data_IF_617717744874
#
_entry.id   IF_617717744874
#
_cell.length_a   1.000
_cell.length_b   1.000
_cell.length_c   1.000
_cell.angle_alpha   90.00
_cell.angle_beta   90.00
_cell.angle_gamma   90.00
#
_symmetry.space_group_name_H-M   'P 1'
#
loop_
_entity.id
_entity.type
_entity.pdbx_description
1 polymer ?
#
# COMPACT_ATOMS: atom_id res chain seq x y z
N UNK A 1 -5.18 16.73 -28.15
CA UNK A 1 -4.65 15.82 -26.71
C UNK A 1 -3.59 16.19 -26.14
N UNK A 2 -3.36 16.77 -25.09
CA UNK A 2 -2.45 17.17 -24.02
C UNK A 2 -1.72 16.04 -24.29
N UNK A 3 -0.06 16.04 -24.46
CA UNK A 3 1.08 15.41 -24.59
C UNK A 3 1.37 14.61 -23.56
N UNK A 4 1.57 13.38 -23.24
CA UNK A 4 1.68 12.07 -22.33
C UNK A 4 2.93 13.07 -21.30
N UNK A 5 2.55 12.56 -20.22
CA UNK A 5 3.56 12.64 -18.89
C UNK A 5 4.21 11.80 -18.65
N UNK A 6 5.77 12.35 -19.04
CA UNK A 6 6.78 11.40 -19.01
C UNK A 6 7.53 11.30 -17.64
N UNK A 7 7.10 9.75 -17.67
CA UNK A 7 7.56 8.79 -16.29
C UNK A 7 8.58 8.49 -16.21
N UNK A 8 9.08 8.88 -14.95
CA UNK A 8 10.89 8.00 -14.36
C UNK A 8 10.32 7.09 -13.44
N UNK A 9 10.68 6.13 -13.62
CA UNK A 9 10.39 4.20 -12.62
C UNK A 9 11.22 4.32 -11.88
N UNK A 10 11.83 4.51 -11.02
CA UNK A 10 12.55 4.08 -9.54
C UNK A 10 12.32 3.07 -8.97
N UNK A 11 13.29 2.15 -9.11
CA UNK A 11 13.24 0.68 -8.40
C UNK A 11 12.31 -0.24 -9.23
N UNK A 12 13.27 -1.15 -10.62
CA UNK A 12 12.92 -1.85 -11.10
C UNK A 12 12.84 -3.85 -10.65
N UNK A 13 11.76 -3.31 -9.52
CA UNK A 13 11.87 -4.55 -8.77
C UNK A 13 10.46 -5.41 -9.20
N UNK A 14 10.32 -6.31 -8.51
CA UNK A 14 8.59 -7.21 -8.74
C UNK A 14 7.84 -6.56 -8.84
N UNK A 15 7.26 -5.61 -8.14
CA UNK A 15 6.15 -4.78 -8.34
C UNK A 15 6.23 -3.99 -9.48
N UNK A 16 7.74 -3.40 -9.63
CA UNK A 16 7.56 -2.62 -11.03
C UNK A 16 6.77 -3.47 -12.20
N UNK A 17 7.60 -4.62 -12.37
CA UNK A 17 7.41 -5.55 -13.54
C UNK A 17 6.13 -5.74 -13.28
N UNK A 18 5.63 -6.03 -12.21
CA UNK A 18 4.50 -7.18 -12.45
C UNK A 18 2.93 -6.16 -12.50
N UNK A 19 3.09 -4.99 -11.98
CA UNK A 19 2.12 -3.81 -12.08
C UNK A 19 2.15 -2.41 -12.97
N UNK A 20 3.46 -1.61 -12.56
CA UNK A 20 3.39 -0.72 -12.76
C UNK A 20 3.79 -0.41 -13.86
N UNK A 21 5.02 -1.33 -15.18
CA UNK A 21 5.32 -1.09 -16.02
C UNK A 21 3.63 -1.32 -17.16
N UNK A 22 3.55 -2.71 -16.92
CA UNK A 22 1.97 -3.04 -17.54
C UNK A 22 1.02 -1.88 -17.79
N UNK A 23 0.82 -1.27 -16.08
CA UNK A 23 -0.11 -0.46 -16.50
C UNK A 23 -0.28 0.97 -17.10
N UNK A 24 1.21 1.51 -16.41
CA UNK A 24 1.65 2.77 -17.73
C UNK A 24 1.37 2.64 -19.10
N UNK A 25 2.30 1.15 -19.78
CA UNK A 25 1.79 0.90 -20.96
C UNK A 25 0.40 0.84 -21.98
N UNK A 26 -0.49 0.68 -20.65
CA UNK A 26 -2.31 0.80 -21.12
C UNK A 26 -2.33 2.14 -21.16
N UNK A 27 -1.79 3.20 -20.30
CA UNK A 27 -1.91 4.26 -19.71
C UNK A 27 -1.96 5.75 -20.71
N UNK A 28 -2.55 5.92 -22.06
CA UNK A 28 -2.18 6.90 -23.00
C UNK A 28 -1.68 8.34 -22.34
N UNK A 29 -1.78 8.64 -20.94
CA UNK A 29 -1.66 9.79 -20.22
C UNK A 29 0.27 9.72 -19.73
N UNK A 30 0.25 8.72 -20.18
CA UNK A 30 2.03 8.92 -19.55
C UNK A 30 2.96 7.76 -20.82
N UNK A 31 3.74 7.73 -20.42
CA UNK A 31 5.22 7.83 -21.14
C UNK A 31 6.64 7.31 -20.16
N UNK A 32 6.33 5.83 -20.18
CA UNK A 32 8.15 5.82 -19.62
C UNK A 32 9.23 5.65 -20.34
N UNK A 33 10.19 7.27 -19.96
CA UNK A 33 10.84 7.39 -20.52
C UNK A 33 12.20 6.93 -20.03
N UNK A 34 12.21 6.97 -18.91
CA UNK A 34 13.28 6.34 -18.11
C UNK A 34 13.24 5.64 -16.80
N UNK A 35 14.04 4.64 -16.54
CA UNK A 35 14.20 4.13 -15.25
C UNK A 35 15.51 4.25 -14.65
N UNK A 36 15.38 4.56 -13.42
CA UNK A 36 16.55 4.36 -12.13
C UNK A 36 16.56 2.67 -11.09
N UNK A 37 17.83 2.01 -11.57
CA UNK A 37 17.45 1.03 -10.68
C UNK A 37 19.25 0.40 -10.84
N UNK A 38 19.35 -0.39 -9.35
CA UNK A 38 20.87 -0.72 -9.56
C UNK A 38 21.24 -1.99 -10.43
N UNK A 39 20.05 -3.03 -10.45
CA UNK A 39 20.42 -4.26 -11.09
C UNK A 39 19.41 -4.39 -12.19
N UNK A 40 18.79 -4.06 -12.04
CA UNK A 40 17.33 -4.13 -13.36
C UNK A 40 17.00 -3.18 -14.50
N UNK A 41 16.57 -3.02 -15.47
CA UNK A 41 16.20 -2.31 -16.48
C UNK A 41 14.70 -2.72 -17.06
N UNK A 42 14.41 -2.01 -18.08
CA UNK A 42 13.10 -2.16 -18.80
C UNK A 42 13.96 -2.60 -20.52
N UNK A 43 13.83 -2.84 -20.78
CA UNK A 43 13.81 -2.77 -22.61
C UNK A 43 13.38 -1.46 -22.95
N UNK A 44 13.98 -1.00 -24.46
CA UNK A 44 13.62 0.63 -24.72
C UNK A 44 13.79 1.07 -24.23
N UNK A 45 14.27 1.59 -22.90
CA UNK A 45 13.65 2.86 -21.77
C UNK A 45 15.12 3.07 -21.41
N UNK A 46 15.15 4.43 -21.03
CA UNK A 46 16.73 4.89 -20.96
C UNK A 46 16.99 4.12 -19.59
N UNK A 47 18.00 4.20 -19.04
CA UNK A 47 18.54 3.30 -17.41
C UNK A 47 19.53 4.29 -17.03
N UNK A 48 19.47 4.62 -15.55
CA UNK A 48 20.07 5.37 -14.96
C UNK A 48 20.74 3.80 -13.62
N UNK A 49 21.38 4.66 -13.03
CA UNK A 49 21.76 4.05 -11.87
C UNK A 49 21.27 4.06 -10.13
N UNK A 50 21.12 5.27 -10.55
CA UNK A 50 20.22 6.43 -9.70
C UNK A 50 19.11 7.37 -10.02
N UNK A 51 18.58 8.04 -9.13
CA UNK A 51 17.36 8.56 -9.26
C UNK A 51 17.99 9.95 -9.82
N UNK A 52 19.09 10.83 -8.94
CA UNK A 52 19.66 11.73 -9.04
C UNK A 52 20.46 12.23 -10.47
N UNK A 53 21.45 10.91 -11.22
CA UNK A 53 21.42 10.56 -12.37
C UNK A 53 20.42 11.01 -13.26
N UNK A 54 19.43 10.11 -13.54
CA UNK A 54 18.07 9.97 -14.22
C UNK A 54 17.96 11.91 -14.55
N UNK A 55 17.17 12.13 -13.28
CA UNK A 55 16.52 13.48 -13.23
C UNK A 55 17.94 14.71 -13.74
N UNK A 56 18.70 14.56 -13.76
CA UNK A 56 20.24 15.40 -13.98
C UNK A 56 20.46 15.26 -16.00
N UNK A 57 20.61 14.11 -16.07
CA UNK A 57 20.62 13.74 -18.31
C UNK A 57 18.82 13.79 -18.64
N UNK A 58 17.68 13.75 -18.04
CA UNK A 58 16.03 14.42 -18.37
C UNK A 58 15.99 14.50 -17.50
N UNK A 59 16.08 16.24 -17.44
CA UNK A 59 15.21 17.20 -16.33
C UNK A 59 13.94 17.39 -17.26
N UNK A 60 13.80 17.04 -18.16
CA UNK A 60 12.36 16.71 -19.25
C UNK A 60 11.21 15.93 -18.56
N UNK A 61 11.72 14.93 -17.57
CA UNK A 61 10.85 13.81 -17.15
C UNK A 61 9.89 15.09 -16.41
N UNK A 62 8.75 14.52 -16.54
CA UNK A 62 7.30 15.42 -15.86
C UNK A 62 7.13 15.07 -14.20
N UNK A 63 7.03 13.82 -14.07
CA UNK A 63 6.62 13.02 -12.73
C UNK A 63 7.93 11.64 -12.46
N UNK A 64 7.59 11.41 -11.19
CA UNK A 64 8.83 9.88 -10.72
C UNK A 64 7.74 8.85 -10.15
N UNK A 65 8.10 7.82 -10.34
CA UNK A 65 7.06 6.58 -9.35
C UNK A 65 8.31 6.08 -8.95
N UNK A 66 7.73 5.75 -7.35
CA UNK A 66 8.97 5.19 -6.68
C UNK A 66 8.60 4.10 -5.46
N UNK A 67 8.86 2.73 -5.99
CA UNK A 67 8.86 1.74 -6.34
C UNK A 67 9.93 0.86 -5.47
N UNK A 68 10.84 1.67 -4.67
CA UNK A 68 12.16 1.63 -3.50
C UNK A 68 11.30 0.98 -2.36
N UNK A 69 11.75 0.47 -1.61
CA UNK A 69 11.36 0.03 -0.09
C UNK A 69 10.94 1.57 0.86
N UNK A 70 10.72 1.41 1.42
CA UNK A 70 10.20 2.34 2.66
C UNK A 70 11.50 3.48 2.94
N UNK A 71 12.63 2.65 3.59
CA UNK A 71 13.39 2.82 4.69
C UNK A 71 14.06 4.25 3.40
N UNK A 72 14.52 3.95 2.38
CA UNK A 72 15.43 4.53 1.69
C UNK A 72 14.51 5.85 0.15
N UNK A 73 13.04 5.83 0.66
CA UNK A 73 12.05 6.63 -0.44
C UNK A 73 12.50 7.91 -0.31
N UNK A 74 12.22 8.03 1.08
CA UNK A 74 12.09 9.58 1.56
C UNK A 74 12.93 10.62 0.80
N UNK A 75 14.85 10.50 0.90
CA UNK A 75 15.38 11.26 0.07
C UNK A 75 15.29 11.43 -1.08
N UNK A 76 14.56 10.13 -1.85
CA UNK A 76 14.92 10.06 -3.58
C UNK A 76 13.31 11.19 -3.99
N UNK A 77 12.29 11.04 -2.92
CA UNK A 77 11.02 12.03 -3.04
C UNK A 77 11.41 13.04 -3.09
N UNK A 78 12.24 13.72 -1.81
CA UNK A 78 12.68 15.00 -1.73
C UNK A 78 13.22 15.78 -2.76
N UNK A 79 14.32 14.66 -2.89
CA UNK A 79 14.86 15.67 -4.23
C UNK A 79 14.09 15.54 -5.36
N UNK A 80 13.68 14.47 -6.14
CA UNK A 80 12.69 15.00 -7.05
C UNK A 80 11.57 15.85 -6.82
N UNK A 81 10.66 16.09 -5.94
CA UNK A 81 10.02 17.01 -5.48
C UNK A 81 10.70 18.47 -5.29
N UNK A 82 11.71 18.51 -4.80
CA UNK A 82 12.75 19.81 -4.95
C UNK A 82 13.17 20.12 -6.34
N UNK A 83 13.10 19.29 -7.32
CA UNK A 83 13.25 19.74 -8.74
C UNK A 83 11.89 19.22 -9.61
N UNK A 84 10.94 19.92 -9.22
CA UNK A 84 9.76 20.33 -9.53
C UNK A 84 8.97 19.09 -10.11
N UNK A 85 9.22 17.94 -10.01
CA UNK A 85 8.56 16.69 -10.48
C UNK A 85 7.30 16.35 -8.80
N UNK A 86 6.48 16.11 -10.22
CA UNK A 86 5.61 15.06 -9.33
C UNK A 86 6.05 13.86 -8.84
N UNK A 87 5.12 13.27 -7.47
CA UNK A 87 5.73 12.02 -7.08
C UNK A 87 4.92 11.07 -7.05
N UNK A 88 4.64 9.96 -7.18
CA UNK A 88 3.64 8.71 -6.84
C UNK A 88 4.85 7.85 -6.12
N UNK A 89 4.59 7.54 -4.69
CA UNK A 89 5.19 6.76 -3.77
C UNK A 89 4.26 5.58 -3.52
N UNK A 90 5.08 4.27 -3.88
CA UNK A 90 4.51 3.05 -3.35
C UNK A 90 4.06 3.12 -1.69
N UNK A 91 3.29 2.32 -1.81
CA UNK A 91 2.83 1.67 -0.12
C UNK A 91 4.24 0.71 0.40
N UNK A 92 4.47 0.96 1.85
CA UNK A 92 3.65 2.12 2.41
C UNK A 92 4.19 3.27 1.90
N UNK A 93 4.10 4.36 1.84
CA UNK A 93 4.44 5.48 1.45
C UNK A 93 5.83 5.76 2.00
N UNK A 94 6.23 5.77 3.02
CA UNK A 94 7.06 6.02 3.87
C UNK A 94 7.68 5.39 5.25
N UNK A 95 8.62 5.02 5.64
CA UNK A 95 9.09 4.15 6.82
C UNK A 95 8.41 4.88 8.24
N UNK A 96 7.81 5.98 8.18
CA UNK A 96 7.52 7.02 9.40
C UNK A 96 6.20 8.18 8.98
N UNK A 97 5.47 8.35 10.21
CA UNK A 97 3.95 9.43 9.40
C UNK A 97 5.19 10.66 9.25
N UNK A 98 6.32 11.33 9.67
CA UNK A 98 7.16 12.48 9.77
C UNK A 98 7.38 12.46 8.18
N UNK A 99 8.34 11.57 7.99
CA UNK A 99 8.84 11.78 6.76
C UNK A 99 7.52 12.24 5.89
N UNK A 100 6.61 10.73 5.41
CA UNK A 100 5.41 11.39 4.56
C UNK A 100 4.57 13.09 5.05
N UNK A 101 4.67 13.10 5.93
CA UNK A 101 4.41 14.74 6.15
C UNK A 101 5.25 15.88 6.05
N UNK A 102 6.62 15.46 5.56
CA UNK A 102 7.30 16.15 5.30
C UNK A 102 7.76 16.40 3.81
N UNK A 103 7.09 15.22 3.33
CA UNK A 103 6.47 15.01 1.75
C UNK A 103 5.74 15.72 1.42
N UNK A 104 4.37 15.85 2.05
CA UNK A 104 3.14 16.54 1.54
C UNK A 104 3.25 18.01 1.28
N UNK A 105 4.22 18.50 2.46
CA UNK A 105 4.43 20.05 2.73
C UNK A 105 5.35 20.45 1.91
N UNK A 106 6.28 19.17 1.42
CA UNK A 106 7.65 19.50 0.15
C UNK A 106 7.03 19.98 -1.11
N UNK A 107 5.50 19.17 -1.37
CA UNK A 107 5.01 18.93 -2.97
C UNK A 107 4.35 20.42 -2.97
N UNK A 108 3.73 20.47 -1.51
CA UNK A 108 2.52 21.98 -1.77
C UNK A 108 3.89 23.16 -1.98
N UNK A 109 4.82 23.29 -1.16
CA UNK A 109 5.59 24.54 -1.47
C UNK A 109 6.25 24.49 -2.60
N UNK A 110 6.22 23.54 -3.38
CA UNK A 110 7.00 23.31 -4.69
C UNK A 110 5.97 23.47 -5.89
N UNK A 111 4.65 23.55 -5.73
CA UNK A 111 3.44 23.58 -6.65
C UNK A 111 3.33 22.14 -7.38
N UNK A 112 3.65 21.17 -6.74
CA UNK A 112 3.48 19.66 -7.33
C UNK A 112 2.71 18.68 -6.87
N UNK A 113 2.41 17.25 -7.59
CA UNK A 113 1.25 16.50 -6.74
C UNK A 113 2.04 15.49 -6.08
N UNK A 114 2.02 14.63 -5.28
CA UNK A 114 2.32 13.94 -4.57
C UNK A 114 1.40 13.21 -3.91
N UNK A 115 1.11 11.78 -4.85
CA UNK A 115 0.49 10.55 -4.57
C UNK A 115 1.13 9.99 -3.76
N UNK A 116 0.27 9.20 -2.57
CA UNK A 116 0.65 7.78 -1.81
C UNK A 116 -0.20 7.08 -2.21
N UNK A 117 0.21 5.63 -2.94
CA UNK A 117 -0.76 4.87 -3.87
C UNK A 117 -1.30 3.84 -2.44
N UNK A 118 -2.61 3.66 -1.92
CA UNK A 118 -3.09 2.71 -1.32
C UNK A 118 -4.20 1.99 -2.28
N UNK A 119 -3.20 1.18 -3.45
CA UNK A 119 -3.69 -0.03 -4.33
C UNK A 119 -5.12 -0.57 -4.25
N UNK A 120 -4.80 -1.24 -3.12
CA UNK A 120 -6.31 -2.10 -2.49
C UNK A 120 -7.63 -0.99 -2.69
N UNK A 121 -7.36 0.30 -2.58
CA UNK A 121 -8.66 1.38 -2.33
C UNK A 121 -9.16 1.37 -3.69
N UNK A 122 -8.33 0.32 -4.81
CA UNK A 122 -9.01 0.50 -6.21
C UNK A 122 -9.64 -0.73 -6.79
N UNK A 123 -9.42 -1.66 -5.67
CA UNK A 123 -9.84 -2.92 -6.09
C UNK A 123 -11.86 -2.91 -6.16
N UNK A 124 -11.93 -3.76 -7.12
CA UNK A 124 -13.47 -3.79 -8.28
C UNK A 124 -14.58 -3.30 -6.91
N UNK A 125 -14.21 -4.03 -5.80
CA UNK A 125 -15.52 -4.48 -4.64
C UNK A 125 -15.27 -2.64 -3.79
N UNK A 126 -14.37 -2.27 -3.73
CA UNK A 126 -14.44 -1.25 -2.53
C UNK A 126 -15.11 0.19 -2.60
N UNK A 127 -15.15 0.60 -3.92
CA UNK A 127 -16.07 2.14 -4.51
C UNK A 127 -17.73 1.43 -4.48
N UNK A 128 -17.88 0.35 -4.50
CA UNK A 128 -19.36 -0.03 -4.29
C UNK A 128 -19.35 -0.55 -2.64
N UNK A 129 -18.47 -1.01 -2.32
CA UNK A 129 -18.82 -1.34 -0.58
C UNK A 129 -18.56 0.34 0.10
N UNK A 130 -17.97 1.22 0.00
CA UNK A 130 -17.97 1.81 0.07
C UNK A 130 -19.45 3.19 0.34
N UNK A 131 -19.67 2.92 -0.89
CA UNK A 131 -20.97 3.55 -1.37
C UNK A 131 -22.46 2.89 -0.42
N UNK A 132 -22.90 1.85 -0.33
CA UNK A 132 -23.31 1.18 -0.32
C UNK A 132 -23.33 1.53 2.04
N UNK A 133 -22.51 1.05 2.13
CA UNK A 133 -21.91 1.32 3.62
C UNK A 133 -22.59 3.22 4.03
N UNK A 134 -22.57 3.84 3.26
CA UNK A 134 -22.50 5.28 3.57
C UNK A 134 -24.14 5.76 3.85
N UNK A 135 -24.32 6.28 5.30
CA UNK A 135 -25.38 6.49 6.07
C UNK A 135 -26.20 5.06 6.40
N UNK A 136 -25.52 4.25 6.90
CA UNK A 136 -25.67 2.66 7.60
C UNK A 136 -25.21 3.17 8.80
N UNK A 137 -25.71 2.30 9.65
CA UNK A 137 -24.94 2.19 10.98
C UNK A 137 -23.96 0.85 11.35
N UNK A 138 -22.26 1.30 11.10
CA UNK A 138 -21.70 -0.05 11.52
C UNK A 138 -21.55 0.04 13.16
N UNK A 139 -21.76 -2.17 12.88
CA UNK A 139 -21.81 -2.04 14.62
C UNK A 139 -21.04 -3.18 14.69
N UNK A 140 -20.00 -3.91 13.45
CA UNK A 140 -19.13 -4.83 13.69
C UNK A 140 -18.28 -4.74 12.71
N UNK A 141 -16.83 -4.72 12.95
CA UNK A 141 -15.55 -5.12 11.52
C UNK A 141 -14.86 -6.22 12.04
N UNK A 142 -14.83 -7.14 11.25
CA UNK A 142 -13.80 -7.97 11.19
C UNK A 142 -12.62 -8.36 10.05
N UNK A 143 -11.62 -8.14 10.01
CA UNK A 143 -10.58 -8.14 8.98
C UNK A 143 -9.96 -9.32 9.32
N UNK A 144 -9.55 -10.34 8.30
CA UNK A 144 -8.84 -11.33 8.72
C UNK A 144 -7.31 -11.47 6.87
N UNK A 145 -6.55 -10.87 7.24
CA UNK A 145 -5.84 -10.62 6.01
C UNK A 145 -4.19 -11.77 7.03
N UNK A 146 -4.25 -13.04 5.60
CA UNK A 146 -3.34 -13.96 6.53
C UNK A 146 -2.66 -14.53 5.26
N UNK A 147 -1.79 -14.25 4.87
CA UNK A 147 -0.38 -15.15 4.32
C UNK A 147 0.02 -15.86 4.10
N UNK A 148 1.16 -16.33 3.39
CA UNK A 148 2.65 -16.88 3.46
C UNK A 148 3.59 -16.01 2.67
N UNK A 149 4.48 -15.32 3.67
CA UNK A 149 5.38 -14.60 3.16
C UNK A 149 6.62 -14.99 2.51
N UNK A 150 6.41 -16.14 2.30
CA UNK A 150 7.14 -17.17 1.89
C UNK A 150 6.78 -16.67 -0.04
N UNK A 151 5.80 -16.64 -0.36
CA UNK A 151 5.17 -16.62 -1.76
C UNK A 151 5.29 -15.38 -1.75
N UNK A 152 4.72 -14.58 -1.21
CA UNK A 152 4.60 -13.05 -1.45
C UNK A 152 5.77 -12.24 -1.64
N UNK A 153 6.74 -12.22 -0.59
CA UNK A 153 7.88 -11.95 -0.39
C UNK A 153 9.09 -12.47 -0.35
N UNK A 154 9.02 -13.78 -1.56
CA UNK A 154 10.90 -14.40 -1.14
C UNK A 154 12.21 -13.53 -1.44
N UNK A 155 13.02 -13.78 -0.47
CA UNK A 155 14.59 -12.77 -0.25
C UNK A 155 14.48 -11.52 0.02
N UNK A 156 12.94 -10.93 0.52
CA UNK A 156 12.65 -9.35 0.77
C UNK A 156 13.30 -9.25 2.35
N UNK A 157 14.31 -9.13 2.58
CA UNK A 157 14.64 -9.29 4.03
C UNK A 157 14.51 -7.60 4.94
N UNK A 158 14.19 -6.66 4.17
CA UNK A 158 14.09 -5.58 4.17
C UNK A 158 12.77 -5.63 5.22
N UNK A 159 11.63 -6.47 4.77
CA UNK A 159 10.09 -6.23 5.29
C UNK A 159 10.82 -6.46 7.32
N UNK A 160 11.57 -7.47 7.16
CA UNK A 160 11.98 -8.05 8.70
C UNK A 160 12.58 -7.10 9.19
N UNK A 161 12.92 -5.76 8.86
CA UNK A 161 14.30 -4.73 9.02
C UNK A 161 13.14 -3.50 10.02
N UNK A 162 13.33 -2.31 10.79
CA UNK A 162 13.01 -1.68 11.11
C UNK A 162 12.61 -0.44 9.70
N UNK A 163 11.52 -0.62 9.89
CA UNK A 163 10.75 0.73 8.45
C UNK A 163 9.89 -0.55 7.94
N UNK A 164 10.50 -1.81 7.50
CA UNK A 164 10.07 -2.77 7.00
C UNK A 164 8.39 -3.61 7.21
N UNK A 165 8.03 -2.94 8.32
CA UNK A 165 6.54 -3.07 8.83
C UNK A 165 6.78 -4.61 9.01
N UNK A 166 7.15 -5.69 8.58
CA UNK A 166 6.81 -6.76 8.89
C UNK A 166 4.78 -7.70 8.29
N UNK A 167 4.40 -8.14 9.00
CA UNK A 167 3.10 -8.06 9.01
C UNK A 167 2.05 -7.16 8.25
N UNK A 168 2.61 -5.95 8.60
CA UNK A 168 1.74 -5.10 8.43
C UNK A 168 2.25 -4.54 7.04
N UNK A 169 3.06 -5.11 6.45
CA UNK A 169 3.26 -4.57 4.54
C UNK A 169 1.98 -5.14 4.08
N UNK A 170 1.84 -6.76 3.83
CA UNK A 170 0.33 -6.86 3.36
C UNK A 170 -1.28 -5.99 4.34
N UNK A 171 -0.86 -6.44 5.33
CA UNK A 171 -2.03 -5.78 6.66
C UNK A 171 -2.42 -4.82 6.63
N UNK A 172 -1.57 -3.56 5.79
CA UNK A 172 -1.80 -2.33 5.37
C UNK A 172 -2.50 -1.80 4.36
N UNK A 173 -2.70 -2.75 3.24
CA UNK A 173 -3.79 -3.07 2.36
C UNK A 173 -5.18 -2.93 3.35
N UNK A 174 -5.62 -4.15 4.11
CA UNK A 174 -6.74 -4.23 4.58
C UNK A 174 -7.15 -2.58 5.50
N UNK A 175 -6.00 -2.37 6.03
CA UNK A 175 -5.94 -0.91 6.96
C UNK A 175 -6.88 0.27 5.84
N UNK A 176 -6.05 -0.20 4.45
CA UNK A 176 -5.89 1.12 3.68
C UNK A 176 -8.06 0.79 3.10
N UNK A 177 -8.26 -0.02 2.97
CA UNK A 177 -9.40 -0.50 2.50
C UNK A 177 -10.79 0.02 3.01
N UNK A 178 -10.48 -0.22 4.99
CA UNK A 178 -11.39 0.16 5.97
C UNK A 178 -11.44 1.15 6.12
N UNK A 179 -10.07 1.89 6.10
CA UNK A 179 -10.27 3.79 6.42
C UNK A 179 -10.70 4.06 5.69
N UNK A 180 -11.30 3.65 3.96
CA UNK A 180 -11.35 4.07 2.36
C UNK A 180 -13.71 3.96 2.35
N UNK A 181 -13.91 2.66 3.03
CA UNK A 181 -15.15 2.67 3.10
C UNK A 181 -16.38 2.72 4.57
N UNK A 182 -15.20 2.99 5.60
CA UNK A 182 -15.88 3.17 6.78
C UNK A 182 -16.27 4.76 6.83
N UNK A 183 -17.70 4.94 7.16
CA UNK A 183 -18.37 5.98 7.23
C UNK A 183 -18.02 7.15 8.13
N UNK A 184 -17.40 6.69 9.35
CA UNK A 184 -17.07 7.08 10.68
C UNK A 184 -15.37 6.83 10.73
N UNK A 185 -14.46 7.55 11.57
CA UNK A 185 -13.57 6.77 11.82
C UNK A 185 -13.27 5.50 13.34
N UNK A 186 -12.24 4.41 12.84
CA UNK A 186 -11.93 4.19 14.42
C UNK A 186 -10.86 3.99 14.58
N UNK A 187 -10.16 3.60 15.49
CA UNK A 187 -9.09 4.31 16.88
C UNK A 187 -8.95 2.90 17.53
N UNK A 188 -7.15 2.83 17.39
CA UNK A 188 -6.78 1.28 18.06
C UNK A 188 -7.14 1.76 19.77
N UNK A 189 -7.68 0.59 20.21
CA UNK A 189 -7.68 0.26 21.27
C UNK A 189 -6.49 -1.06 22.18
N UNK A 190 -6.08 -1.23 21.22
CA UNK A 190 -4.85 -2.48 21.94
C UNK A 190 -4.89 -3.50 21.23
N UNK A 191 -4.31 -4.05 21.36
CA UNK A 191 -3.25 -5.24 20.61
C UNK A 191 -2.48 -6.15 20.81
N UNK A 192 -1.79 -7.34 20.25
CA UNK A 192 -0.92 -8.28 20.56
C UNK A 192 -0.30 -8.42 18.84
N UNK A 193 1.41 -8.28 19.13
CA UNK A 193 2.17 -8.27 17.92
C UNK A 193 2.82 -9.70 18.12
N UNK A 194 3.30 -9.91 17.58
CA UNK A 194 4.24 -11.50 17.81
C UNK A 194 5.35 -11.46 16.97
N UNK A 195 6.45 -10.94 17.61
CA UNK A 195 7.77 -11.10 16.75
C UNK A 195 8.20 -12.25 17.07
N UNK A 196 9.27 -12.84 15.57
CA UNK A 196 10.04 -13.77 15.35
C UNK A 196 11.17 -13.87 16.57
N UNK A 197 11.76 -14.04 17.27
CA UNK A 197 12.73 -14.23 17.79
C UNK A 197 14.66 -13.25 16.74
N UNK A 198 14.43 -14.36 16.26
CA UNK A 198 15.32 -13.60 14.64
C UNK A 198 15.28 -12.87 14.10
N UNK A 199 13.91 -11.82 14.56
CA UNK A 199 13.06 -10.73 13.62
C UNK A 199 13.14 -9.41 13.80
N UNK A 200 13.26 -8.27 13.43
CA UNK A 200 13.21 -7.00 14.08
C UNK A 200 11.54 -6.50 13.86
N UNK A 201 10.89 -6.84 12.97
CA UNK A 201 9.32 -6.75 12.69
C UNK A 201 8.23 -8.26 12.63
N UNK A 202 6.94 -7.61 13.09
CA UNK A 202 5.72 -8.73 13.49
C UNK A 202 5.69 -9.62 12.14
N UNK A 203 5.52 -10.77 12.66
CA UNK A 203 4.97 -12.26 11.66
C UNK A 203 3.71 -12.08 11.71
N UNK A 204 2.90 -11.78 12.97
CA UNK A 204 1.55 -12.01 12.56
C UNK A 204 1.05 -10.37 14.14
N UNK A 205 -0.23 -10.47 14.02
CA UNK A 205 -1.03 -8.96 14.75
C UNK A 205 -2.29 -9.25 14.88
N UNK A 206 -2.68 -8.95 16.01
CA UNK A 206 -4.03 -9.19 16.78
C UNK A 206 -4.61 -8.06 17.08
N UNK A 207 -5.59 -7.07 16.85
CA UNK A 207 -5.60 -5.81 16.78
C UNK A 207 -7.24 -5.58 17.04
N UNK A 208 -7.40 -4.56 17.87
CA UNK A 208 -8.83 -4.24 18.70
C UNK A 208 -9.34 -3.06 18.03
N UNK A 209 -10.02 -2.16 17.92
CA UNK A 209 -10.42 -0.78 17.66
C UNK A 209 -11.59 -0.57 18.01
N UNK A 210 -12.11 0.92 18.46
CA UNK A 210 -13.33 1.08 18.27
C UNK A 210 -13.80 2.29 17.56
N UNK A 211 -14.77 2.19 16.84
CA UNK A 211 -15.40 3.20 16.13
C UNK A 211 -16.27 4.19 16.94
N UNK A 212 -16.07 5.51 16.47
CA UNK A 212 -16.31 6.75 17.27
C UNK A 212 -18.11 6.51 17.77
N UNK A 213 -19.07 5.85 16.83
CA UNK A 213 -19.94 5.47 17.18
C UNK A 213 -20.15 4.00 18.60
N UNK A 214 -19.39 3.59 18.42
CA UNK A 214 -19.31 2.39 19.62
C UNK A 214 -19.19 0.87 18.98
N UNK A 215 -18.94 1.28 17.42
CA UNK A 215 -18.81 -0.07 16.66
C UNK A 215 -17.52 -0.91 17.32
N UNK A 216 -17.28 -2.14 16.96
CA UNK A 216 -16.26 -2.69 17.39
C UNK A 216 -15.53 -2.83 16.25
N UNK A 217 -14.48 -3.24 16.09
CA UNK A 217 -12.98 -3.75 15.23
C UNK A 217 -12.34 -4.79 15.76
N UNK A 218 -12.05 -5.27 14.96
CA UNK A 218 -10.78 -6.42 15.35
C UNK A 218 -10.24 -6.99 13.74
N UNK A 219 -8.84 -6.84 13.72
CA UNK A 219 -8.06 -7.48 12.36
C UNK A 219 -7.19 -8.39 13.17
N UNK A 220 -6.98 -9.27 12.00
CA UNK A 220 -6.35 -10.43 12.66
C UNK A 220 -5.08 -10.28 10.80
N UNK A 221 -4.11 -10.45 11.30
CA UNK A 221 -3.02 -10.21 10.69
C UNK A 221 -1.75 -11.71 10.63
N UNK A 222 -1.63 -12.36 9.62
CA UNK A 222 -0.90 -13.49 9.32
C UNK A 222 -0.03 -13.45 8.52
N UNK A 223 1.35 -13.96 8.62
CA UNK A 223 2.22 -14.55 7.57
C UNK A 223 2.53 -15.85 7.17
N UNK A 224 1.86 -16.47 8.41
CA UNK A 224 2.41 -18.08 8.30
C UNK A 224 1.26 -18.66 7.68
N UNK A 225 0.26 -18.23 7.22
CA UNK A 225 -1.04 -18.85 6.38
C UNK A 225 0.02 -19.94 5.16
N UNK A 226 -0.18 -21.02 5.30
CA UNK A 226 0.33 -21.90 3.60
C UNK A 226 -0.91 -21.91 3.14
N UNK A 227 -0.98 -22.65 1.88
CA UNK A 227 -2.07 -22.26 0.70
C UNK A 227 -2.77 -20.96 0.41
N UNK A 228 -3.88 -21.37 -0.10
CA UNK A 228 -4.95 -20.24 -0.59
C UNK A 228 -4.68 -19.12 1.11
N UNK A 229 -4.65 -18.08 0.30
CA UNK A 229 -4.37 -16.39 0.98
C UNK A 229 -6.15 -16.35 1.20
N UNK A 230 -6.28 -15.92 3.14
CA UNK A 230 -7.45 -14.91 3.40
C UNK A 230 -7.22 -13.55 3.19
N UNK A 231 -8.71 -12.98 2.50
CA UNK A 231 -8.00 -11.65 2.51
C UNK A 231 -9.45 -10.91 2.46
N UNK A 232 -10.12 -10.59 3.36
CA UNK A 232 -11.36 -10.35 3.96
C UNK A 232 -11.82 -9.61 4.81
N UNK A 233 -12.64 -8.51 4.53
CA UNK A 233 -13.41 -7.73 5.48
C UNK A 233 -14.84 -7.93 5.90
N UNK A 234 -15.34 -8.56 6.86
CA UNK A 234 -16.44 -8.21 6.97
C UNK A 234 -17.16 -6.84 8.05
N UNK A 235 -18.54 -6.86 7.59
CA UNK A 235 -18.97 -5.92 8.40
C UNK A 235 -20.79 -5.77 8.27
N UNK A 236 -20.53 -5.63 9.42
CA UNK A 236 -21.74 -5.85 10.28
C UNK A 236 -22.69 -4.73 10.38
N UNK A 237 -23.61 -4.22 9.63
CA UNK A 237 -24.44 -3.06 9.98
C UNK A 237 -26.38 -3.41 10.63
N UNK A 238 -26.55 -1.98 10.82
CA UNK A 238 -27.79 -2.04 11.07
C UNK A 238 -28.87 -2.63 9.69
N UNK A 239 -28.75 -2.54 9.16
CA UNK A 239 -28.92 -3.01 7.76
C UNK A 239 -28.89 -3.89 6.56
N UNK A 240 -27.88 -5.30 6.88
CA UNK A 240 -27.66 -6.19 6.67
C UNK A 240 -26.20 -6.14 6.59
N UNK A 241 -25.19 -7.35 6.42
CA UNK A 241 -24.01 -7.62 6.16
C UNK A 241 -23.34 -7.51 5.05
N UNK A 242 -22.07 -6.80 5.25
CA UNK A 242 -20.93 -6.62 4.07
C UNK A 242 -19.95 -7.69 4.08
N UNK A 243 -19.53 -8.35 2.86
CA UNK A 243 -18.20 -9.00 3.12
C UNK A 243 -17.32 -8.92 1.46
N UNK A 244 -16.03 -7.88 2.22
CA UNK A 244 -15.43 -7.57 0.69
C UNK A 244 -14.00 -9.09 0.98
N UNK A 245 -14.34 -10.19 -0.16
CA UNK A 245 -13.09 -10.91 -0.06
C UNK A 245 -12.00 -10.83 -1.56
N UNK A 246 -10.62 -11.76 -1.24
CA UNK A 246 -10.15 -11.77 -2.28
C UNK A 246 -9.69 -9.72 -2.39
N UNK A 247 -8.82 -10.01 -1.26
CA UNK A 247 -8.32 -7.96 -1.10
C UNK A 247 -9.40 -7.25 -1.72
N UNK A 248 -11.14 -7.51 -1.96
CA UNK A 248 -11.91 -6.01 -2.51
C UNK A 248 -12.33 -6.57 -4.13
N UNK A 249 -11.63 -8.13 -4.73
CA UNK A 249 -11.93 -8.18 -6.08
C UNK A 249 -13.60 -8.55 -6.16
N UNK A 250 -13.72 -9.22 -5.05
CA UNK A 250 -15.28 -9.49 -4.67
C UNK A 250 -15.89 -9.00 -3.43
N UNK A 251 -17.02 -8.79 -4.05
CA UNK A 251 -18.13 -7.81 -2.34
C UNK A 251 -19.80 -9.11 -2.70
N UNK A 252 -19.82 -9.08 -1.95
CA UNK A 252 -20.86 -9.69 -0.80
C UNK A 252 -21.91 -8.88 -0.51
N UNK A 253 -22.93 -9.08 -0.37
CA UNK A 253 -24.09 -8.11 0.60
C UNK A 253 -25.36 -9.25 0.49
N UNK A 254 -25.30 -9.38 2.30
CA UNK A 254 -26.44 -10.23 2.89
C UNK A 254 -25.55 -12.01 2.12
N UNK A 255 -25.17 -11.97 1.28
CA UNK A 255 -24.64 -13.28 1.08
C UNK A 255 -24.68 -13.37 -0.49
N UNK A 256 -25.50 -12.23 -0.98
CA UNK A 256 -25.68 -12.02 -2.83
C UNK A 256 -24.74 -11.63 -2.95
N UNK A 257 -23.56 -12.08 -4.67
CA UNK A 257 -22.87 -11.57 -4.78
C UNK A 257 -22.87 -10.43 -5.81
N UNK A 258 -22.67 -8.99 -5.33
CA UNK A 258 -22.15 -7.91 -5.80
C UNK A 258 -21.37 -7.14 -7.16
N UNK A 259 -20.11 -7.99 -6.78
CA UNK A 259 -19.07 -7.67 -7.57
C UNK A 259 -18.12 -9.48 -7.28
N UNK A 260 -17.68 -9.49 -8.33
CA UNK A 260 -17.06 -10.67 -8.67
C UNK A 260 -15.94 -10.47 -10.37
N UNK A 261 -14.55 -9.22 -9.98
CA UNK A 261 -14.16 -8.91 -10.97
C UNK A 261 -12.71 -9.28 -10.71
N UNK A 262 -11.68 -9.20 -12.01
CA UNK A 262 -10.77 -9.67 -11.96
C UNK A 262 -9.56 -7.98 -11.37
N UNK A 263 -8.49 -8.06 -10.31
CA UNK A 263 -8.06 -7.16 -9.87
C UNK A 263 -7.50 -6.03 -11.30
N UNK A 264 -7.22 -4.32 -11.13
CA UNK A 264 -6.65 -4.29 -11.85
C UNK A 264 -6.72 -2.67 -11.08
N UNK A 265 -6.47 -3.11 -9.91
CA UNK A 265 -5.76 -1.55 -9.00
C UNK A 265 -4.77 -1.14 -9.41
N UNK A 266 -3.62 -1.38 -10.21
CA UNK A 266 -3.03 -0.03 -10.60
C UNK A 266 -2.88 0.68 -11.58
N UNK A 267 -4.28 0.17 -12.63
CA UNK A 267 -5.01 0.73 -13.65
C UNK A 267 -5.59 2.63 -13.14
N UNK A 268 -6.01 2.22 -11.93
CA UNK A 268 -6.75 3.00 -11.15
C UNK A 268 -5.91 3.75 -10.63
N UNK A 269 -4.79 3.49 -10.14
CA UNK A 269 -3.48 4.23 -9.19
C UNK A 269 -3.21 5.56 -10.23
N UNK A 270 -3.19 4.54 -11.99
CA UNK A 270 -2.61 5.83 -13.06
C UNK A 270 -3.22 6.73 -13.43
N UNK A 271 -4.46 6.29 -13.16
CA UNK A 271 -5.72 6.81 -14.37
C UNK A 271 -5.74 8.39 -12.93
N UNK A 272 -5.91 7.99 -11.66
CA UNK A 272 -5.84 8.77 -10.56
C UNK A 272 -4.69 10.00 -10.29
N UNK A 273 -2.97 8.92 -10.92
CA UNK A 273 -1.92 10.03 -10.84
C UNK A 273 -2.27 10.86 -11.66
N UNK A 274 -2.76 10.65 -12.80
CA UNK A 274 -3.23 11.81 -13.88
C UNK A 274 -3.39 12.82 -14.00
N UNK A 275 -5.01 12.44 -13.42
CA UNK A 275 -5.98 13.56 -12.69
C UNK A 275 -5.44 14.25 -11.63
N UNK A 276 -4.59 13.94 -10.79
CA UNK A 276 -3.49 15.00 -9.85
C UNK A 276 -3.26 15.66 -10.24
N UNK A 277 -2.11 15.48 -11.77
CA UNK A 277 -0.74 16.49 -11.80
C UNK A 277 -1.58 17.29 -12.94
N UNK A 278 -2.92 16.97 -13.59
CA UNK A 278 -4.01 17.68 -14.58
C UNK A 278 -4.39 18.71 -13.84
N UNK A 279 -4.61 18.59 -12.26
CA UNK A 279 -5.53 19.50 -11.44
C UNK A 279 -4.44 20.35 -10.43
N UNK A 280 -3.12 19.82 -10.63
CA UNK A 280 -2.07 19.96 -9.58
C UNK A 280 -2.28 19.84 -7.84
N UNK A 281 -3.03 18.91 -7.86
CA UNK A 281 -3.64 18.43 -6.67
C UNK A 281 -2.35 17.07 -6.07
N UNK A 282 -2.95 16.75 -5.14
CA UNK A 282 -2.12 15.83 -3.97
C UNK A 282 -2.91 15.15 -3.46
N UNK A 283 -2.78 13.50 -3.35
CA UNK A 283 -3.74 12.33 -2.47
C UNK A 283 -2.67 11.92 -1.49
N UNK A 284 -2.52 11.98 -0.20
CA UNK A 284 -1.54 11.84 0.42
C UNK A 284 -2.12 11.57 2.22
N UNK A 285 -2.95 10.20 1.96
CA UNK A 285 -3.68 10.02 2.93
C UNK A 285 -2.83 8.93 4.27
N UNK A 286 -2.99 9.79 5.58
CA UNK A 286 -2.03 9.03 6.30
C UNK A 286 -2.70 8.39 7.28
N UNK A 287 -4.23 7.95 7.26
CA UNK A 287 -4.97 6.83 7.99
C UNK A 287 -4.33 5.43 8.71
N UNK A 288 -4.45 4.89 6.80
CA UNK A 288 -3.83 3.30 7.30
C UNK A 288 -2.08 3.29 8.13
N UNK A 289 -1.41 4.43 7.70
CA UNK A 289 -0.26 4.47 8.52
C UNK A 289 0.43 4.53 9.76
N UNK A 290 -0.99 5.41 9.98
CA UNK A 290 -1.05 5.81 11.51
C UNK A 290 -1.84 4.71 11.95
N UNK A 291 -2.68 3.73 11.45
CA UNK A 291 -2.91 2.90 12.32
C UNK A 291 -2.01 1.76 12.70
N UNK A 292 -1.01 1.64 11.33
CA UNK A 292 0.04 0.37 11.96
C UNK A 292 0.78 1.45 12.75
N UNK A 293 1.55 2.62 12.87
CA UNK A 293 2.27 3.52 13.85
C UNK A 293 1.44 3.03 15.29
N UNK A 294 0.09 3.55 15.42
CA UNK A 294 -0.85 2.92 16.56
C UNK A 294 -0.66 1.62 17.04
N UNK A 295 -0.09 0.56 16.23
CA UNK A 295 -0.26 -0.59 16.79
C UNK A 295 1.03 -1.27 17.42
N UNK A 296 2.23 -0.39 16.72
CA UNK A 296 3.20 -0.55 17.10
C UNK A 296 3.57 -0.07 18.69
N UNK A 297 2.89 1.48 19.17
CA UNK A 297 3.19 2.16 19.70
C UNK A 297 1.74 1.24 21.74
N UNK A 298 1.20 0.90 20.85
CA UNK A 298 -0.09 0.28 21.97
C UNK A 298 -0.21 -1.22 22.27
N UNK A 299 0.38 -1.92 20.58
CA UNK A 299 0.55 -3.35 21.13
C UNK A 299 1.38 -4.10 21.86
N UNK A 300 1.07 -4.85 22.09
CA UNK A 300 1.92 -5.96 23.43
C UNK A 300 2.71 -6.65 22.78
N UNK A 301 3.67 -6.63 22.62
CA UNK A 301 4.98 -7.20 22.26
C UNK A 301 5.11 -9.05 22.82
N UNK A 302 5.39 -9.92 21.54
CA UNK A 302 4.92 -10.97 21.87
C UNK A 302 6.63 -11.29 21.34
N UNK A 303 6.92 -12.08 21.70
CA UNK A 303 8.19 -13.11 21.64
C UNK A 303 7.30 -14.60 21.12
N UNK A 304 8.12 -14.96 19.98
CA UNK A 304 7.98 -16.02 18.93
C UNK A 304 9.14 -17.14 18.42
N UNK A 305 8.49 -18.50 18.41
CA UNK A 305 9.91 -19.07 17.51
C UNK A 305 10.26 -18.58 16.58
N UNK A 306 11.30 -18.29 16.36
CA UNK A 306 12.57 -18.04 15.38
C UNK A 306 11.90 -18.31 13.47
N UNK A 307 11.69 -17.64 12.95
CA UNK A 307 11.43 -17.51 11.40
C UNK A 307 12.12 -17.74 10.68
N UNK A 308 12.10 -18.56 9.59
CA UNK A 308 13.20 -18.64 8.37
C UNK A 308 12.41 -19.20 7.54
N UNK A 309 12.87 -17.97 6.19
CA UNK A 309 12.19 -18.14 4.80
C UNK A 309 12.27 -19.34 4.08
N UNK A 310 13.22 -20.23 4.82
CA UNK A 310 13.63 -21.40 3.56
C UNK A 310 13.60 -22.29 4.65
N UNK A 311 12.16 -23.91 4.35
CA UNK A 311 12.58 -25.16 5.56
C UNK A 311 14.28 -25.37 5.70
N UNK A 312 14.03 -25.94 6.79
CA UNK A 312 15.41 -25.95 7.38
C UNK A 312 15.95 -27.10 7.10
N UNK A 313 17.09 -27.27 5.92
CA UNK A 313 17.72 -27.86 5.23
C UNK A 313 18.09 -29.40 6.26
N UNK A 314 18.35 -29.32 7.45
CA UNK A 314 18.82 -29.89 8.46
C UNK A 314 17.95 -31.27 8.92
N UNK A 315 16.75 -31.56 8.29
CA UNK A 315 16.17 -32.42 8.75
C UNK A 315 15.36 -33.24 7.33
N UNK A 316 16.22 -33.46 6.99
CA UNK A 316 16.09 -34.89 5.14
C UNK A 316 16.98 -35.70 5.62
#
# INVERSE_FOLDING_TARGET
MTAPIRLGLVGVGKIARDQHIPSIGRNPAFELVATASRSASVDGVARFATPAEMLDAMPQIDAVALCVPPQVRHAMAADALRRGKHVLLEKPPGATLSEVAHLADLAEMQGVSLFATWHSRFAPGVAPARKWLAGRQVRSVRVEWKEDVRHWHPGQDWIWEPGGLGVFDPGINALSIVTDILPEPVFLTGGELSFPENRAAPIAASLRFAGASGAAMAAEFDWRQTGPQTWDIHVGTDAGDLLLSSGGARLWIDGESVVDQAEAEYDGIYARFAELVASGGSDVDLAPLRHVADAFMLGRHLTVEPFHDQPNRDTA
#
